data_IF_004821261435
#
_entry.id   IF_004821261435
#
_cell.length_a   1.000
_cell.length_b   1.000
_cell.length_c   1.000
_cell.angle_alpha   90.00
_cell.angle_beta   90.00
_cell.angle_gamma   90.00
#
_symmetry.space_group_name_H-M   'P 1'
#
loop_
_entity.id
_entity.type
_entity.pdbx_description
1 polymer ?
#
# COMPACT_ATOMS: atom_id res chain seq x y z
N UNK A 1 -28.86 -22.59 14.43
CA UNK A 1 -29.01 -20.98 13.54
C UNK A 1 -28.08 -20.59 13.23
N UNK A 2 -27.90 -20.26 11.75
CA UNK A 2 -26.35 -19.76 11.31
C UNK A 2 -26.32 -18.42 11.46
N UNK A 3 -25.17 -18.06 12.61
CA UNK A 3 -25.09 -16.75 12.54
C UNK A 3 -25.11 -15.80 12.02
N UNK A 4 -25.82 -14.56 11.44
CA UNK A 4 -26.10 -13.90 10.24
C UNK A 4 -24.85 -12.33 10.60
N UNK A 5 -24.16 -11.58 9.45
CA UNK A 5 -23.47 -11.00 10.33
C UNK A 5 -23.70 -9.63 9.44
N UNK A 6 -23.70 -8.05 9.78
CA UNK A 6 -24.61 -7.33 8.94
C UNK A 6 -22.42 -7.46 7.60
N UNK A 7 -21.42 -7.60 7.71
CA UNK A 7 -20.21 -7.79 7.34
C UNK A 7 -19.61 -8.70 7.60
N UNK A 8 -19.07 -9.30 6.51
CA UNK A 8 -18.07 -9.91 6.31
C UNK A 8 -16.21 -8.71 5.94
N UNK A 9 -15.59 -9.28 6.73
CA UNK A 9 -14.04 -8.68 6.19
C UNK A 9 -13.10 -9.59 5.98
N UNK A 10 -12.82 -9.80 4.95
CA UNK A 10 -11.57 -10.79 4.30
C UNK A 10 -10.37 -10.13 4.25
N UNK A 11 -9.44 -10.90 5.39
CA UNK A 11 -7.93 -10.35 5.28
C UNK A 11 -7.95 -9.13 6.27
N UNK A 12 -6.69 -9.14 7.01
CA UNK A 12 -6.25 -9.01 8.00
C UNK A 12 -5.16 -7.37 7.93
N UNK A 13 -4.80 -7.29 7.22
CA UNK A 13 -4.20 -6.20 6.59
C UNK A 13 -4.84 -4.52 6.85
N UNK A 14 -4.01 -3.23 6.40
CA UNK A 14 -4.71 -1.93 6.75
C UNK A 14 -5.82 -1.67 6.18
N UNK A 15 -6.36 -2.21 5.13
CA UNK A 15 -7.87 -2.16 4.06
C UNK A 15 -8.49 -3.09 5.56
N UNK A 16 -8.43 -4.10 5.50
CA UNK A 16 -9.61 -4.97 6.06
C UNK A 16 -9.65 -4.59 7.72
N UNK A 17 -8.18 -4.73 8.02
CA UNK A 17 -8.82 -3.98 9.43
C UNK A 17 -9.51 -2.56 9.48
N UNK A 18 -8.97 -1.49 9.30
CA UNK A 18 -10.18 -0.48 9.34
C UNK A 18 -11.04 -0.82 8.62
N UNK A 19 -11.67 -1.23 7.26
CA UNK A 19 -12.38 -0.88 7.50
C UNK A 19 -13.24 -1.99 8.19
N UNK A 20 -12.76 -2.95 9.67
CA UNK A 20 -13.63 -3.75 9.98
C UNK A 20 -14.00 -2.78 11.51
N UNK A 21 -12.52 -1.68 11.96
CA UNK A 21 -12.30 -0.94 13.34
C UNK A 21 -13.92 -0.11 12.71
N UNK A 22 -13.87 0.51 11.52
CA UNK A 22 -15.10 1.18 11.27
C UNK A 22 -16.63 0.98 11.15
N UNK A 23 -16.77 -0.23 10.74
CA UNK A 23 -17.96 -0.70 10.57
C UNK A 23 -18.29 -1.53 12.61
N UNK A 24 -17.34 -1.99 12.85
CA UNK A 24 -17.58 -2.00 14.22
C UNK A 24 -17.77 -0.10 15.17
N UNK A 25 -17.33 0.45 15.26
CA UNK A 25 -17.51 1.56 15.78
C UNK A 25 -18.96 2.04 14.99
N UNK A 26 -19.02 2.03 13.85
CA UNK A 26 -20.88 2.14 13.36
C UNK A 26 -21.95 1.22 14.02
N UNK A 27 -21.33 0.14 14.85
CA UNK A 27 -22.39 -0.85 15.79
C UNK A 27 -22.94 -2.04 14.94
N UNK A 28 -22.03 -2.51 13.78
CA UNK A 28 -22.37 -3.03 13.07
C UNK A 28 -21.45 -4.83 13.16
N UNK A 29 -22.19 -5.58 13.72
CA UNK A 29 -21.88 -6.70 13.79
C UNK A 29 -21.21 -7.58 12.66
N UNK A 30 -19.45 -7.66 12.32
CA UNK A 30 -18.79 -7.84 11.81
C UNK A 30 -17.76 -9.16 12.23
N UNK A 31 -17.66 -9.67 10.52
CA UNK A 31 -16.61 -11.02 11.01
C UNK A 31 -15.40 -10.92 10.28
N UNK A 32 -14.79 -10.81 11.04
CA UNK A 32 -12.95 -10.50 10.21
C UNK A 32 -12.24 -11.78 10.16
N UNK A 33 -12.16 -12.92 8.35
CA UNK A 33 -11.27 -13.08 8.49
C UNK A 33 -9.79 -13.50 7.72
N UNK A 34 -8.90 -13.93 8.44
CA UNK A 34 -7.61 -14.41 8.09
C UNK A 34 -6.89 -15.59 7.76
N UNK A 35 -6.38 -15.73 6.70
CA UNK A 35 -5.70 -17.24 6.50
C UNK A 35 -5.03 -17.71 6.96
N UNK A 36 -4.02 -16.81 7.59
CA UNK A 36 -2.54 -16.88 8.68
C UNK A 36 -2.91 -16.50 9.97
N UNK A 37 -2.47 -16.91 11.03
CA UNK A 37 -2.42 -17.01 12.46
C UNK A 37 -1.95 -15.46 13.03
N UNK A 38 -2.45 -14.58 13.51
CA UNK A 38 -1.49 -13.35 14.00
C UNK A 38 -0.67 -13.52 15.17
N UNK A 39 0.01 -13.08 15.00
CA UNK A 39 0.76 -11.78 14.12
C UNK A 39 1.24 -12.58 12.91
N UNK A 40 0.75 -12.11 11.97
CA UNK A 40 1.63 -12.72 10.67
C UNK A 40 2.66 -11.92 9.79
N UNK A 41 3.49 -12.48 9.09
CA UNK A 41 4.39 -11.56 8.07
C UNK A 41 3.65 -11.43 6.82
N UNK A 42 4.21 -10.04 6.56
CA UNK A 42 3.64 -9.67 4.89
C UNK A 42 4.90 -8.74 4.60
N UNK A 43 4.96 -9.04 3.24
CA UNK A 43 5.64 -8.94 2.56
C UNK A 43 5.54 -7.04 2.22
N UNK A 44 6.49 -6.68 2.38
CA UNK A 44 6.40 -5.09 1.90
C UNK A 44 7.77 -4.29 2.92
N UNK A 45 8.12 -2.84 2.55
CA UNK A 45 9.58 -2.49 3.07
C UNK A 45 9.07 -1.46 4.08
N UNK A 46 7.67 -2.00 4.63
CA UNK A 46 7.15 -1.55 5.72
C UNK A 46 7.36 0.51 6.07
N UNK A 47 7.69 0.67 4.77
CA UNK A 47 7.70 2.23 5.50
C UNK A 47 6.17 3.21 5.30
N UNK A 48 5.82 3.65 6.19
CA UNK A 48 4.42 4.29 6.42
C UNK A 48 4.32 5.69 6.34
N UNK A 49 3.95 6.45 5.39
CA UNK A 49 4.33 7.97 5.31
C UNK A 49 3.12 8.54 6.42
N UNK A 50 3.06 10.11 6.50
CA UNK A 50 2.64 10.69 7.62
C UNK A 50 1.56 10.47 7.26
N UNK A 51 0.90 10.35 5.90
CA UNK A 51 -0.75 10.41 5.41
C UNK A 51 -1.04 9.46 5.97
N UNK A 52 -0.89 8.34 6.51
CA UNK A 52 -1.44 6.90 6.95
C UNK A 52 -1.77 7.27 8.97
N UNK A 53 -1.26 8.63 9.16
CA UNK A 53 -1.44 8.66 10.61
C UNK A 53 -2.51 9.59 10.82
N UNK A 54 -3.05 10.38 9.50
CA UNK A 54 -3.68 11.28 9.10
C UNK A 54 -5.57 10.75 9.04
N UNK A 55 -5.05 9.45 7.86
CA UNK A 55 -5.77 9.42 7.75
C UNK A 55 -6.52 8.41 9.07
N UNK A 56 -5.86 7.55 9.80
CA UNK A 56 -6.27 6.77 10.98
C UNK A 56 -6.67 7.98 12.28
N UNK A 57 -6.37 9.15 12.03
CA UNK A 57 -6.21 10.00 13.12
C UNK A 57 -5.64 9.95 14.28
N UNK A 58 -4.47 9.08 14.34
CA UNK A 58 -3.96 8.55 15.14
C UNK A 58 -2.59 9.28 15.23
N UNK A 59 -1.90 9.52 16.33
CA UNK A 59 0.07 9.27 16.28
C UNK A 59 0.72 8.38 16.38
N UNK A 60 1.50 7.62 15.33
CA UNK A 60 2.08 6.17 15.17
C UNK A 60 3.56 6.40 15.60
N UNK A 61 3.92 7.70 16.03
CA UNK A 61 4.93 7.49 16.84
C UNK A 61 5.44 6.36 18.17
N UNK A 62 4.43 6.30 18.51
CA UNK A 62 4.42 5.29 19.87
C UNK A 62 4.69 3.88 19.29
N UNK A 63 3.95 3.32 18.44
CA UNK A 63 4.24 2.17 17.50
C UNK A 63 5.02 1.99 16.49
N UNK A 64 6.06 3.10 15.89
CA UNK A 64 6.96 3.24 14.98
C UNK A 64 8.10 2.47 15.65
N UNK A 65 8.68 1.83 14.79
CA UNK A 65 10.42 1.02 14.93
C UNK A 65 11.22 2.30 15.08
N UNK A 66 10.93 3.36 13.61
CA UNK A 66 12.17 3.82 13.67
C UNK A 66 11.07 4.78 12.92
N UNK A 67 11.85 6.38 13.08
CA UNK A 67 10.73 7.91 12.46
C UNK A 67 12.61 8.21 11.59
N UNK A 68 12.56 8.57 10.63
CA UNK A 68 13.26 8.57 9.50
C UNK A 68 12.89 10.15 8.97
N UNK A 69 14.14 10.76 9.16
CA UNK A 69 13.99 12.34 8.95
C UNK A 69 14.68 12.84 8.03
N UNK A 70 15.80 11.26 7.47
CA UNK A 70 16.83 12.06 6.60
C UNK A 70 16.70 11.02 4.94
N UNK A 71 16.86 11.17 4.09
CA UNK A 71 16.95 10.53 2.93
C UNK A 71 18.50 10.75 2.30
N UNK A 72 19.29 9.38 1.99
CA UNK A 72 20.01 9.05 1.04
C UNK A 72 19.56 8.98 -0.55
N UNK A 73 19.92 9.91 -1.25
CA UNK A 73 19.46 9.52 -2.59
C UNK A 73 20.48 9.60 -3.41
N UNK A 74 20.92 8.20 -4.07
CA UNK A 74 21.58 7.63 -4.80
C UNK A 74 21.30 7.88 -6.35
N UNK A 75 22.18 8.28 -7.64
CA UNK A 75 22.07 8.01 -8.83
C UNK A 75 22.98 7.37 -9.24
N UNK A 76 22.65 5.99 -9.87
CA UNK A 76 23.03 4.52 -10.17
C UNK A 76 24.27 4.31 -9.58
N UNK A 77 24.23 4.25 -8.22
CA UNK A 77 24.80 3.58 -7.26
C UNK A 77 26.17 4.21 -7.46
N UNK A 78 26.36 5.43 -7.40
CA UNK A 78 27.48 6.12 -7.72
C UNK A 78 27.56 7.44 -7.20
N UNK A 79 26.76 8.32 -7.21
CA UNK A 79 26.86 9.53 -6.79
C UNK A 79 25.40 9.06 -5.66
N UNK A 80 25.79 10.42 -4.49
CA UNK A 80 25.00 9.96 -3.56
C UNK A 80 24.75 11.86 -2.96
N UNK A 81 23.25 11.38 -2.25
CA UNK A 81 23.08 13.50 -1.92
C UNK A 81 22.42 12.88 -0.44
N UNK A 82 23.00 13.34 0.41
CA UNK A 82 21.83 13.75 1.67
C UNK A 82 20.75 14.66 1.72
N UNK A 83 20.19 13.87 2.04
CA UNK A 83 18.52 15.07 1.89
C UNK A 83 17.92 14.81 3.30
N UNK A 84 18.11 15.99 4.30
CA UNK A 84 17.76 16.21 5.31
C UNK A 84 16.02 16.69 5.44
N UNK A 85 15.06 16.18 6.16
CA UNK A 85 13.65 16.46 6.52
C UNK A 85 13.75 17.72 7.40
N UNK A 86 13.32 18.57 7.44
CA UNK A 86 12.93 19.98 8.28
C UNK A 86 11.94 18.92 9.35
N UNK A 87 11.27 17.98 9.30
CA UNK A 87 10.49 16.91 10.25
C UNK A 87 10.64 15.91 9.58
N UNK A 88 9.99 14.92 10.28
CA UNK A 88 9.86 13.24 10.20
C UNK A 88 8.95 13.33 9.02
N UNK A 89 10.46 12.16 8.10
CA UNK A 89 8.87 11.69 6.73
C UNK A 89 8.37 10.51 6.27
N UNK A 90 8.56 9.73 7.25
CA UNK A 90 8.61 8.59 6.89
C UNK A 90 8.47 7.78 8.55
N UNK A 91 7.76 6.80 9.09
CA UNK A 91 7.43 5.50 9.81
C UNK A 91 7.99 4.34 9.49
N UNK A 92 9.08 3.67 10.26
CA UNK A 92 8.93 2.53 9.61
C UNK A 92 8.47 1.08 10.75
N UNK A 93 7.88 0.23 9.70
CA UNK A 93 7.32 -0.92 11.16
C UNK A 93 7.63 -1.98 10.39
N UNK A 94 7.61 -3.16 11.41
CA UNK A 94 6.95 -4.27 11.17
C UNK A 94 5.75 -4.41 10.45
N UNK A 95 5.74 -5.00 9.42
CA UNK A 95 4.05 -5.55 9.54
C UNK A 95 3.16 -6.40 10.33
N UNK A 96 3.92 -7.46 10.53
CA UNK A 96 3.46 -8.33 11.39
C UNK A 96 2.70 -7.36 12.62
N UNK A 97 3.45 -6.34 13.41
CA UNK A 97 2.97 -5.77 14.77
C UNK A 97 2.38 -4.04 14.39
N UNK A 98 2.51 -3.93 12.70
CA UNK A 98 1.49 -2.95 12.24
C UNK A 98 -0.12 -3.34 12.13
N UNK A 99 -0.07 -4.27 11.12
CA UNK A 99 -0.93 -5.11 11.26
C UNK A 99 -1.86 -5.88 12.46
N UNK A 100 -1.16 -6.37 13.22
CA UNK A 100 -2.07 -7.05 14.30
C UNK A 100 -2.60 -5.67 15.32
N UNK A 101 -1.97 -4.55 15.18
CA UNK A 101 -2.26 -3.25 16.27
C UNK A 101 -3.55 -2.65 15.59
N UNK A 102 -3.82 -2.60 13.87
CA UNK A 102 -4.95 -2.23 13.46
C UNK A 102 -5.91 -3.48 14.16
N UNK A 103 -5.99 -4.73 14.10
CA UNK A 103 -6.59 -5.66 14.25
C UNK A 103 -6.98 -5.06 15.48
N UNK A 104 -5.92 -4.99 16.68
CA UNK A 104 -6.52 -5.28 17.79
C UNK A 104 -7.68 -3.56 17.79
N UNK A 105 -7.13 -2.87 17.70
CA UNK A 105 -7.87 -1.82 17.71
C UNK A 105 -9.96 -1.75 16.83
N UNK A 106 -9.64 -2.81 15.57
CA UNK A 106 -11.25 -3.43 15.89
C UNK A 106 -11.98 -4.24 16.39
N UNK A 107 -11.18 -5.19 17.33
CA UNK A 107 -11.49 -5.67 17.86
C UNK A 107 -12.10 -4.92 19.20
N UNK A 108 -11.24 -4.17 19.35
CA UNK A 108 -11.81 -2.80 20.84
C UNK A 108 -13.26 -2.26 20.67
N UNK A 109 -13.98 -2.61 19.61
CA UNK A 109 -15.14 -1.83 18.67
C UNK A 109 -16.50 -3.02 19.32
N UNK A 110 -15.87 -4.06 20.05
CA UNK A 110 -16.99 -4.89 20.94
C UNK A 110 -17.52 -5.63 19.65
N UNK A 111 -17.68 -5.35 18.65
CA UNK A 111 -18.83 -5.70 17.12
C UNK A 111 -17.77 -6.30 16.72
N UNK A 112 -16.53 -7.03 16.50
CA UNK A 112 -16.05 -7.25 15.44
C UNK A 112 -15.23 -8.69 15.79
N UNK A 113 -15.31 -9.69 15.51
CA UNK A 113 -15.69 -11.17 15.68
C UNK A 113 -14.04 -11.79 14.50
N UNK A 114 -13.11 -11.87 15.08
CA UNK A 114 -11.31 -12.29 14.23
C UNK A 114 -11.47 -14.07 14.21
N UNK A 115 -11.52 -14.60 12.92
CA UNK A 115 -11.49 -15.82 12.73
C UNK A 115 -10.05 -15.98 12.19
N UNK A 116 -9.00 -16.06 12.29
CA UNK A 116 -7.68 -16.27 12.17
C UNK A 116 -6.99 -17.79 12.00
N UNK A 117 -6.32 -18.61 10.64
CA UNK A 117 -6.22 -19.59 10.37
C UNK A 117 -7.21 -19.86 9.52
N UNK A 118 -8.18 -18.83 9.17
CA UNK A 118 -8.80 -19.48 8.39
C UNK A 118 -8.97 -18.82 6.72
N UNK A 119 -8.55 -19.89 6.03
CA UNK A 119 -8.17 -19.41 4.76
C UNK A 119 -9.64 -19.47 3.79
N UNK A 120 -10.27 -18.43 2.99
CA UNK A 120 -11.38 -18.09 2.72
C UNK A 120 -11.12 -18.84 1.07
N UNK A 121 -11.80 -19.91 0.34
CA UNK A 121 -12.11 -20.69 -0.58
C UNK A 121 -12.71 -19.91 -1.88
N UNK A 122 -14.27 -19.94 -1.41
CA UNK A 122 -15.01 -18.58 -2.74
C UNK A 122 -15.71 -17.77 -1.69
N UNK A 123 -16.62 -16.75 -2.83
CA UNK A 123 -17.03 -15.79 -2.36
C UNK A 123 -18.58 -15.92 -3.60
N UNK A 124 -19.81 -16.10 -3.17
CA UNK A 124 -20.50 -15.67 -3.80
C UNK A 124 -21.60 -14.15 -3.31
N UNK A 125 -22.28 -13.76 -4.60
CA UNK A 125 -22.85 -12.34 -4.06
C UNK A 125 -23.76 -11.91 -4.94
N UNK A 126 -25.10 -11.77 -4.16
CA UNK A 126 -26.59 -11.02 -4.65
C UNK A 126 -26.86 -10.17 -4.70
N UNK A 127 -28.02 -9.66 -4.67
CA UNK A 127 -28.98 -8.60 -4.05
C UNK A 127 -28.73 -8.49 -3.31
N UNK A 128 -28.97 -10.12 -2.04
CA UNK A 128 -29.56 -10.38 -0.84
C UNK A 128 -28.22 -10.36 0.09
N UNK A 129 -27.50 -10.61 -0.15
CA UNK A 129 -26.16 -10.59 0.64
C UNK A 129 -24.93 -11.33 -0.08
N UNK A 130 -24.09 -11.93 0.71
CA UNK A 130 -23.27 -12.20 0.43
C UNK A 130 -23.01 -14.46 1.19
N UNK A 131 -22.11 -15.11 0.44
CA UNK A 131 -22.26 -15.75 1.03
C UNK A 131 -20.35 -16.70 1.03
N UNK A 132 -19.41 -17.07 2.01
CA UNK A 132 -18.19 -16.78 2.57
C UNK A 132 -17.92 -18.18 2.70
N UNK A 133 -17.50 -18.98 1.90
CA UNK A 133 -17.00 -20.23 2.25
C UNK A 133 -15.56 -20.38 2.36
N UNK A 134 -15.15 -20.82 3.14
CA UNK A 134 -14.31 -22.35 3.69
C UNK A 134 -13.97 -23.25 3.25
N UNK A 135 -12.63 -24.39 4.50
CA UNK A 135 -13.00 -25.53 3.94
C UNK A 135 -13.83 -26.23 5.01
N UNK A 136 -14.17 -25.65 6.49
CA UNK A 136 -15.05 -26.08 7.50
C UNK A 136 -16.13 -25.52 7.42
N UNK A 137 -16.22 -24.15 7.27
CA UNK A 137 -17.07 -23.26 7.51
C UNK A 137 -18.00 -22.75 6.41
N UNK A 138 -19.46 -22.32 6.54
CA UNK A 138 -20.05 -21.73 5.71
C UNK A 138 -20.63 -20.03 6.27
N UNK A 139 -20.54 -19.03 5.80
CA UNK A 139 -20.26 -17.61 6.86
C UNK A 139 -21.85 -16.42 5.99
N UNK A 140 -22.78 -16.45 6.10
CA UNK A 140 -23.33 -15.22 5.35
C UNK A 140 -23.33 -14.09 5.78
N UNK A 141 -23.32 -12.94 5.32
CA UNK A 141 -24.04 -11.51 5.85
C UNK A 141 -24.82 -10.86 4.76
N UNK A 142 -24.90 -9.25 5.19
CA UNK A 142 -25.47 -8.69 4.32
C UNK A 142 -24.21 -7.86 3.02
N UNK A 143 -23.35 -7.67 3.44
CA UNK A 143 -22.12 -7.09 2.59
C UNK A 143 -20.50 -7.81 3.08
N UNK A 144 -20.01 -7.51 2.18
CA UNK A 144 -18.71 -8.14 1.59
C UNK A 144 -17.45 -7.10 1.82
N UNK A 145 -16.42 -6.97 2.45
CA UNK A 145 -14.82 -6.26 1.62
C UNK A 145 -13.88 -7.19 1.84
N UNK A 146 -13.70 -7.53 0.30
CA UNK A 146 -12.48 -7.86 0.22
C UNK A 146 -11.48 -7.61 0.16
N UNK A 147 -10.58 -7.30 0.92
CA UNK A 147 -8.84 -7.16 1.54
C UNK A 147 -8.17 -8.08 2.07
N UNK A 148 -7.76 -8.71 0.90
CA UNK A 148 -7.25 -10.50 1.01
C UNK A 148 -6.06 -10.32 -0.10
N UNK A 149 -5.34 -8.91 -0.20
CA UNK A 149 -4.57 -8.42 -1.18
C UNK A 149 -4.92 -9.19 -3.07
N UNK A 150 -3.71 -8.66 -3.43
CA UNK A 150 -2.98 -9.36 -5.03
C UNK A 150 -3.51 -10.55 -5.33
N UNK A 151 -3.54 -11.70 -4.50
CA UNK A 151 -3.55 -13.16 -4.56
C UNK A 151 -4.81 -13.63 -4.33
N UNK A 152 -5.61 -12.93 -3.57
CA UNK A 152 -6.96 -13.29 -2.89
C UNK A 152 -7.84 -13.83 -3.75
N UNK A 153 -8.78 -14.64 -2.46
CA UNK A 153 -10.01 -15.55 -4.01
C UNK A 153 -10.96 -14.45 -3.94
N UNK A 154 -11.13 -13.06 -3.36
CA UNK A 154 -12.31 -12.64 -3.27
C UNK A 154 -12.22 -12.25 -5.19
N UNK A 155 -11.25 -11.30 -5.43
CA UNK A 155 -11.82 -11.03 -6.47
C UNK A 155 -12.11 -12.02 -7.86
N UNK A 156 -11.17 -12.56 -7.76
CA UNK A 156 -11.32 -14.36 -8.58
C UNK A 156 -13.02 -14.28 -8.57
N UNK A 157 -13.42 -14.67 -7.36
CA UNK A 157 -14.49 -15.04 -6.93
C UNK A 157 -15.94 -14.49 -7.51
N UNK A 158 -15.35 -13.10 -7.67
CA UNK A 158 -16.50 -12.48 -8.41
C UNK A 158 -16.25 -11.80 -9.44
N UNK A 159 -15.16 -12.08 -10.22
CA UNK A 159 -14.95 -11.97 -11.78
C UNK A 159 -14.41 -10.75 -11.80
N UNK A 160 -13.91 -10.09 -10.82
CA UNK A 160 -13.33 -8.59 -10.63
C UNK A 160 -11.90 -8.92 -10.82
N UNK A 161 -11.49 -7.67 -11.46
CA UNK A 161 -9.98 -7.05 -11.37
C UNK A 161 -8.96 -8.34 -12.33
N UNK A 162 -9.88 -8.86 -13.23
CA UNK A 162 -8.74 -10.06 -13.99
C UNK A 162 -7.70 -9.25 -14.71
N UNK A 163 -7.80 -8.05 -15.09
CA UNK A 163 -6.99 -7.44 -16.08
C UNK A 163 -6.12 -6.36 -15.16
N UNK A 164 -5.08 -6.19 -14.60
CA UNK A 164 -4.45 -5.33 -13.91
C UNK A 164 -2.93 -5.33 -13.85
N UNK A 165 -2.60 -4.18 -13.84
CA UNK A 165 -0.79 -3.81 -13.73
C UNK A 165 -0.51 -4.71 -12.59
N UNK A 166 0.99 -5.24 -12.72
CA UNK A 166 1.56 -6.22 -12.26
C UNK A 166 3.08 -5.48 -11.88
N UNK A 167 3.27 -4.07 -10.58
CA UNK A 167 4.86 -3.87 -10.92
C UNK A 167 5.70 -4.87 -9.84
N UNK A 168 6.81 -5.11 -10.23
CA UNK A 168 7.33 -6.34 -9.82
C UNK A 168 8.42 -5.96 -8.38
N UNK A 169 8.48 -6.40 -7.13
CA UNK A 169 9.62 -5.92 -6.56
C UNK A 169 9.94 -7.15 -6.09
N UNK A 170 11.43 -7.02 -5.31
CA UNK A 170 12.08 -7.78 -4.65
C UNK A 170 12.48 -7.43 -2.97
N UNK A 171 12.63 -8.08 -2.26
CA UNK A 171 13.07 -7.83 -0.77
C UNK A 171 13.69 -8.34 -0.09
N UNK A 172 15.18 -7.95 1.17
CA UNK A 172 15.56 -8.97 1.36
C UNK A 172 15.82 -8.08 3.18
N UNK A 173 15.51 -9.03 4.04
CA UNK A 173 15.85 -8.85 5.50
C UNK A 173 17.35 -9.13 5.24
N UNK A 174 17.58 -8.26 6.95
CA UNK A 174 19.14 -8.13 6.67
C UNK A 174 19.88 -7.37 7.78
N UNK A 175 20.32 -8.87 8.68
CA UNK A 175 21.60 -7.95 10.29
C UNK A 175 22.58 -8.12 9.44
N UNK A 176 22.63 -6.81 10.18
CA UNK A 176 24.18 -6.06 10.06
C UNK A 176 24.66 -5.86 11.48
N UNK A 177 25.45 -5.73 11.56
CA UNK A 177 26.35 -5.39 13.09
C UNK A 177 25.61 -4.01 13.47
N UNK A 178 26.05 -3.49 15.09
CA UNK A 178 25.50 -2.44 15.53
C UNK A 178 25.66 -1.11 15.16
N UNK A 179 27.52 -1.09 14.67
CA UNK A 179 28.07 -0.14 13.91
C UNK A 179 26.77 0.38 12.79
N UNK A 180 26.77 -0.61 12.21
CA UNK A 180 26.03 -0.46 10.21
C UNK A 180 24.12 0.00 10.99
N UNK A 181 23.96 -0.83 12.15
CA UNK A 181 22.47 -0.48 12.41
C UNK A 181 22.29 0.94 12.99
N UNK A 182 23.86 1.66 13.68
CA UNK A 182 23.22 3.42 14.10
C UNK A 182 23.52 3.79 13.23
N UNK A 183 24.67 3.88 12.01
CA UNK A 183 24.57 4.58 10.48
C UNK A 183 23.14 4.95 10.36
N UNK A 184 22.15 3.92 9.90
CA UNK A 184 21.01 3.71 9.50
C UNK A 184 20.03 3.93 10.79
N UNK A 185 20.18 4.79 12.07
CA UNK A 185 19.04 5.04 12.78
C UNK A 185 17.80 5.92 12.42
N UNK A 186 18.00 7.11 11.90
CA UNK A 186 17.15 8.04 11.35
C UNK A 186 17.40 8.20 9.76
N UNK A 187 18.16 7.34 8.96
CA UNK A 187 17.74 7.81 7.58
C UNK A 187 17.47 6.46 6.78
N UNK A 188 17.25 6.97 5.81
CA UNK A 188 16.40 5.48 4.81
C UNK A 188 17.71 5.79 3.41
N UNK A 189 17.63 4.80 2.39
CA UNK A 189 18.13 5.38 1.08
C UNK A 189 17.51 4.63 -0.54
N UNK A 190 17.66 5.93 -0.95
CA UNK A 190 16.85 5.42 -2.52
C UNK A 190 17.63 5.39 -3.56
N UNK A 191 18.02 4.56 -4.16
CA UNK A 191 18.57 4.54 -5.48
C UNK A 191 18.00 4.65 -6.87
N UNK A 192 18.43 5.19 -7.25
CA UNK A 192 17.25 5.29 -8.84
C UNK A 192 18.13 5.66 -10.40
N UNK A 193 17.80 5.29 -11.56
CA UNK A 193 18.20 5.55 -12.59
C UNK A 193 19.31 4.34 -12.63
N UNK A 194 19.56 3.46 -12.13
CA UNK A 194 20.53 2.10 -12.30
C UNK A 194 20.28 1.10 -12.84
N UNK A 195 18.89 0.72 -13.08
CA UNK A 195 18.05 -0.36 -13.87
C UNK A 195 16.49 0.91 -13.84
N UNK A 196 16.64 1.23 -15.47
CA UNK A 196 15.31 2.15 -16.15
C UNK A 196 14.10 1.47 -15.20
N UNK A 197 13.40 2.54 -15.68
CA UNK A 197 11.87 2.19 -14.84
C UNK A 197 12.24 1.52 -13.42
N UNK A 198 12.78 1.69 -12.32
CA UNK A 198 13.57 1.36 -11.15
C UNK A 198 14.33 1.90 -10.17
N UNK A 199 13.75 1.67 -8.88
CA UNK A 199 14.22 2.24 -7.60
C UNK A 199 14.62 1.17 -6.71
N UNK A 200 15.47 1.30 -5.71
CA UNK A 200 16.32 0.54 -4.85
C UNK A 200 15.51 1.47 -3.30
N UNK A 201 15.60 0.67 -2.62
CA UNK A 201 15.53 1.19 -1.23
C UNK A 201 15.93 0.15 -0.34
N UNK A 202 16.86 1.43 1.02
CA UNK A 202 17.20 0.64 2.30
C UNK A 202 16.46 0.99 3.34
N UNK A 203 15.42 0.22 4.34
CA UNK A 203 14.55 0.98 5.21
C UNK A 203 14.99 0.30 6.50
N UNK A 204 15.30 0.96 7.58
CA UNK A 204 16.43 0.43 8.65
C UNK A 204 14.68 0.34 10.00
N UNK A 205 15.10 -1.22 10.28
CA UNK A 205 13.68 -2.00 11.24
C UNK A 205 14.47 -1.52 12.31
N UNK A 206 13.58 -2.12 13.54
CA UNK A 206 14.67 -2.04 15.16
C UNK A 206 15.59 -2.81 15.21
N UNK A 207 15.50 -4.00 14.31
CA UNK A 207 16.76 -4.87 14.85
C UNK A 207 17.32 -5.79 13.31
N UNK A 208 16.70 -5.04 12.27
CA UNK A 208 17.53 -5.43 10.77
C UNK A 208 17.12 -4.22 9.62
N UNK A 209 17.62 -4.66 8.54
CA UNK A 209 17.38 -3.52 7.39
C UNK A 209 16.57 -4.41 6.29
N UNK A 210 15.81 -3.66 5.67
CA UNK A 210 14.84 -4.16 4.51
C UNK A 210 15.13 -3.59 3.75
N UNK A 211 16.04 -4.29 2.91
CA UNK A 211 16.70 -3.75 1.28
C UNK A 211 16.14 -4.15 0.09
N UNK A 212 15.66 -3.69 -0.69
CA UNK A 212 14.82 -4.22 -1.54
C UNK A 212 14.79 -3.25 -3.13
N UNK A 213 14.29 -4.03 -4.38
CA UNK A 213 14.30 -2.81 -5.59
C UNK A 213 12.87 -3.23 -5.92
N UNK A 214 12.50 -2.57 -6.72
CA UNK A 214 11.21 -2.35 -7.44
C UNK A 214 11.27 -1.95 -8.80
N UNK A 215 10.42 -2.42 -9.56
CA UNK A 215 10.22 -1.49 -10.96
C UNK A 215 8.54 -0.80 -11.25
N UNK A 216 8.40 0.16 -11.47
CA UNK A 216 7.40 1.28 -12.52
C UNK A 216 6.85 0.70 -13.67
N UNK A 217 7.57 -0.69 -14.62
CA UNK A 217 7.33 -0.60 -15.81
C UNK A 217 6.47 -2.44 -15.78
N UNK A 218 5.54 -2.58 -16.14
CA UNK A 218 5.06 -4.11 -16.34
C UNK A 218 5.62 -4.17 -18.00
N UNK A 219 6.20 -3.51 -18.65
CA UNK A 219 6.90 -4.21 -20.11
C UNK A 219 8.12 -4.99 -19.39
N UNK A 220 8.01 -5.79 -18.64
CA UNK A 220 8.64 -7.33 -18.54
C UNK A 220 9.79 -7.22 -18.51
N UNK A 221 10.59 -6.20 -17.83
CA UNK A 221 12.39 -6.64 -17.52
C UNK A 221 12.23 -8.05 -17.25
N UNK A 222 12.88 -9.08 -17.56
CA UNK A 222 13.51 -10.21 -17.10
C UNK A 222 13.73 -10.21 -15.62
N UNK A 223 12.83 -11.37 -14.78
CA UNK A 223 13.15 -11.28 -13.09
C UNK A 223 14.45 -10.97 -12.95
N UNK A 224 15.47 -11.70 -13.85
CA UNK A 224 16.81 -11.41 -13.40
C UNK A 224 17.76 -10.56 -13.45
N UNK A 225 17.17 -9.00 -14.15
CA UNK A 225 17.40 -8.33 -14.61
C UNK A 225 17.16 -7.17 -13.41
N UNK A 226 15.92 -7.49 -12.25
CA UNK A 226 15.83 -6.72 -11.25
C UNK A 226 16.56 -7.92 -10.03
N UNK A 227 16.77 -9.14 -10.22
CA UNK A 227 17.75 -9.48 -9.25
C UNK A 227 18.93 -9.24 -9.06
N UNK A 228 19.81 -9.08 -10.52
CA UNK A 228 20.71 -8.96 -10.41
C UNK A 228 20.99 -7.18 -10.19
N UNK A 229 19.94 -6.22 -10.33
CA UNK A 229 19.77 -5.24 -9.86
C UNK A 229 19.97 -5.29 -8.12
N UNK A 230 19.24 -6.09 -7.42
CA UNK A 230 18.95 -6.08 -6.17
C UNK A 230 20.36 -6.78 -5.33
N UNK A 231 21.11 -7.42 -6.29
CA UNK A 231 22.62 -7.68 -5.32
C UNK A 231 23.44 -6.53 -5.83
N UNK A 232 23.14 -5.80 -6.88
CA UNK A 232 24.29 -4.94 -7.04
C UNK A 232 23.70 -3.69 -5.80
N UNK A 233 23.05 -3.31 -5.60
CA UNK A 233 22.11 -2.49 -4.73
C UNK A 233 22.90 -2.61 -3.15
N UNK A 234 22.50 -4.39 -2.87
CA UNK A 234 22.75 -4.68 -1.53
C UNK A 234 24.40 -4.60 -1.52
N UNK A 235 25.17 -4.84 -2.33
CA UNK A 235 26.51 -4.63 -2.23
C UNK A 235 27.40 -3.35 -1.66
N UNK A 236 26.35 -2.26 -2.80
CA UNK A 236 27.20 -1.13 -2.32
C UNK A 236 26.28 -0.06 -2.00
N UNK A 237 25.33 -0.51 -1.24
CA UNK A 237 24.79 0.14 0.38
C UNK A 237 25.23 -0.78 1.58
N UNK A 238 25.66 -2.27 1.85
CA UNK A 238 26.28 -2.51 2.74
C UNK A 238 27.20 -3.22 2.55
N UNK A 239 28.52 -2.81 2.24
CA UNK A 239 30.21 -3.58 2.17
C UNK A 239 30.08 -4.06 3.26
N UNK A 240 30.18 -4.61 4.09
CA UNK A 240 30.41 -4.88 5.43
C UNK A 240 29.65 -6.36 5.21
N UNK A 241 30.28 -7.02 6.18
CA UNK A 241 29.79 -8.18 7.10
C UNK A 241 28.10 -8.35 7.49
N UNK A 242 27.17 -8.91 6.38
CA UNK A 242 26.09 -9.04 6.74
C UNK A 242 25.61 -10.56 6.30
N UNK A 243 24.28 -10.88 7.09
CA UNK A 243 24.01 -12.10 7.06
C UNK A 243 22.34 -12.09 6.70
N UNK A 244 21.51 -12.36 5.50
CA UNK A 244 20.39 -12.62 5.02
C UNK A 244 19.38 -13.23 5.73
N UNK A 245 18.40 -13.05 6.19
CA UNK A 245 17.08 -13.34 7.30
C UNK A 245 16.65 -13.91 6.10
N UNK A 246 16.44 -13.44 5.11
CA UNK A 246 14.71 -13.49 4.59
C UNK A 246 14.94 -13.00 2.69
N UNK A 247 14.31 -13.65 1.79
CA UNK A 247 14.49 -13.32 0.57
C UNK A 247 12.87 -13.37 -0.35
N UNK A 248 12.27 -12.55 -0.21
CA UNK A 248 10.95 -12.76 -1.26
C UNK A 248 10.43 -11.79 -2.45
N UNK A 249 10.01 -12.26 -3.04
CA UNK A 249 9.57 -11.10 -4.54
C UNK A 249 7.60 -11.11 -3.68
N UNK A 250 7.58 -10.09 -4.57
CA UNK A 250 6.46 -9.33 -4.67
C UNK A 250 5.67 -8.90 -5.49
N UNK A 251 4.35 -8.87 -5.84
CA UNK A 251 4.11 -7.36 -7.14
C UNK A 251 2.86 -6.75 -6.43
N UNK A 252 3.10 -5.45 -6.91
CA UNK A 252 2.18 -4.59 -6.66
C UNK A 252 0.99 -4.31 -8.06
N UNK A 253 -0.13 -4.08 -7.13
CA UNK A 253 -1.17 -4.30 -8.59
C UNK A 253 -1.87 -2.60 -8.38
N UNK A 254 -2.04 -2.21 -9.60
CA UNK A 254 -2.39 -1.51 -10.30
C UNK A 254 -3.43 -1.16 -11.02
N UNK A 255 -5.02 -0.80 -10.41
CA UNK A 255 -6.41 -0.65 -11.15
C UNK A 255 -6.41 0.10 -12.30
N UNK A 256 -6.74 -0.93 -13.70
CA UNK A 256 -7.45 -0.06 -14.84
C UNK A 256 -8.12 0.95 -14.59
N UNK A 257 -8.06 2.34 -15.20
CA UNK A 257 -8.99 3.27 -15.13
C UNK A 257 -10.48 2.23 -15.34
N UNK A 258 -11.36 2.61 -14.54
CA UNK A 258 -12.58 2.18 -14.99
C UNK A 258 -12.95 0.87 -14.30
N UNK A 259 -11.69 -0.40 -13.96
CA UNK A 259 -11.82 -1.36 -13.74
C UNK A 259 -12.80 -1.98 -12.63
N UNK A 260 -14.21 -2.69 -12.34
CA UNK A 260 -14.75 -2.75 -11.77
C UNK A 260 -14.25 -3.16 -10.26
N UNK A 261 -14.55 -2.38 -9.29
CA UNK A 261 -14.04 -2.81 -7.74
C UNK A 261 -15.11 -3.62 -7.14
N UNK A 262 -16.32 -3.34 -7.72
CA UNK A 262 -17.85 -4.04 -6.71
C UNK A 262 -18.40 -4.75 -7.63
N UNK A 263 -19.74 -5.64 -7.19
CA UNK A 263 -20.31 -6.91 -7.53
C UNK A 263 -21.56 -6.29 -6.20
N UNK A 264 -22.30 -6.00 -6.69
CA UNK A 264 -24.03 -5.76 -5.80
C UNK A 264 -23.31 -5.97 -4.28
N UNK A 265 -23.22 -6.31 -3.43
CA UNK A 265 -23.03 -6.06 -1.71
C UNK A 265 -21.29 -6.44 -1.97
N UNK A 266 -20.88 -6.37 -2.54
CA UNK A 266 -19.62 -7.29 -2.33
C UNK A 266 -18.23 -6.21 -3.23
N UNK A 267 -17.57 -5.67 -2.10
CA UNK A 267 -16.31 -4.21 -2.44
C UNK A 267 -15.11 -5.42 -2.18
N UNK A 268 -14.32 -4.85 -3.30
CA UNK A 268 -12.80 -5.07 -2.97
C UNK A 268 -11.99 -3.78 -2.54
N UNK A 269 -11.14 -3.71 -1.40
CA UNK A 269 -10.33 -2.75 -1.11
C UNK A 269 -8.67 -2.67 -1.21
N UNK A 270 -7.65 -1.96 -1.11
CA UNK A 270 -6.64 -2.06 -0.81
C UNK A 270 -5.95 -2.78 -2.17
N UNK A 271 -4.83 -3.77 -2.14
CA UNK A 271 -4.75 -4.72 -2.84
C UNK A 271 -4.76 -5.30 -3.77
N UNK A 272 -6.34 -5.78 -3.00
CA UNK A 272 -7.42 -6.48 -3.77
C UNK A 272 -7.83 -5.71 -4.94
N UNK A 273 -8.02 -4.55 -4.59
CA UNK A 273 -8.95 -3.42 -5.78
C UNK A 273 -7.49 -2.58 -6.59
N UNK A 274 -6.62 -3.10 -6.40
CA UNK A 274 -5.17 -2.59 -7.29
C UNK A 274 -5.34 -1.34 -6.82
N UNK A 275 -5.37 -0.80 -5.36
CA UNK A 275 -4.90 0.81 -4.87
C UNK A 275 -3.68 0.69 -4.59
N UNK A 276 -2.84 0.95 -5.70
CA UNK A 276 -1.46 1.15 -4.92
C UNK A 276 -1.08 2.27 -5.81
N UNK A 277 -0.44 3.34 -5.37
CA UNK A 277 0.29 4.22 -5.78
C UNK A 277 1.79 4.17 -7.32
N UNK A 278 1.83 4.15 -7.79
CA UNK A 278 2.82 3.79 -8.65
C UNK A 278 3.98 4.31 -9.15
N UNK A 279 3.94 5.76 -8.43
CA UNK A 279 5.21 6.28 -8.76
C UNK A 279 6.55 6.12 -7.19
N UNK A 280 6.13 5.68 -5.99
CA UNK A 280 6.42 5.83 -4.87
C UNK A 280 6.11 4.12 -4.68
N UNK A 281 5.18 3.10 -5.08
CA UNK A 281 4.73 1.80 -4.27
C UNK A 281 4.41 2.06 -3.55
N UNK A 282 3.57 3.05 -2.89
CA UNK A 282 2.98 3.38 -1.59
C UNK A 282 1.37 2.33 -1.90
N UNK A 283 1.06 1.90 -0.71
CA UNK A 283 0.09 0.79 -0.89
C UNK A 283 -0.81 1.18 0.43
N UNK A 284 -0.16 1.05 1.49
CA UNK A 284 -0.71 1.49 3.35
C UNK A 284 -1.81 2.71 3.28
N UNK A 285 -1.20 3.66 2.89
CA UNK A 285 -2.06 5.12 3.17
C UNK A 285 -3.72 4.92 2.06
N UNK A 286 -3.18 3.79 1.11
CA UNK A 286 -4.66 3.89 -0.05
C UNK A 286 -5.37 2.58 0.32
N UNK A 287 -4.85 1.96 1.09
CA UNK A 287 -5.49 0.55 1.72
C UNK A 287 -6.35 1.08 2.90
N UNK A 288 -5.74 1.94 3.99
CA UNK A 288 -6.57 2.61 4.73
C UNK A 288 -7.78 3.43 4.65
N UNK A 289 -7.18 4.18 3.57
CA UNK A 289 -8.24 4.76 2.80
C UNK A 289 -9.92 4.31 2.00
N UNK A 290 -9.16 2.92 1.29
CA UNK A 290 -9.95 2.46 0.69
C UNK A 290 -11.24 1.78 1.51
N UNK A 291 -10.04 1.00 2.77
CA UNK A 291 -10.96 0.58 3.95
C UNK A 291 -12.14 1.44 4.35
N UNK A 292 -12.02 2.81 4.92
CA UNK A 292 -12.50 3.78 5.18
C UNK A 292 -13.77 3.77 4.58
N UNK A 293 -13.68 3.99 3.37
CA UNK A 293 -14.58 4.58 2.37
C UNK A 293 -15.69 3.00 2.10
N UNK A 294 -14.92 2.12 1.93
CA UNK A 294 -16.09 0.63 1.91
C UNK A 294 -16.70 0.55 3.15
N UNK A 295 -16.20 0.84 4.73
CA UNK A 295 -17.04 0.70 5.54
C UNK A 295 -18.26 1.78 5.48
N UNK A 296 -18.00 3.20 5.35
CA UNK A 296 -18.40 4.09 5.15
C UNK A 296 -19.67 3.83 4.31
N UNK A 297 -19.64 3.45 3.09
CA UNK A 297 -20.76 3.39 1.87
C UNK A 297 -21.48 2.21 2.86
N UNK A 298 -21.19 1.11 3.08
CA UNK A 298 -21.81 0.14 3.81
C UNK A 298 -22.90 0.56 4.50
N UNK A 299 -22.65 1.53 5.77
CA UNK A 299 -23.30 1.99 6.66
C UNK A 299 -24.09 3.13 5.95
N UNK A 300 -23.70 3.83 5.12
CA UNK A 300 -24.97 4.99 4.51
C UNK A 300 -26.04 3.58 3.41
N UNK A 301 -25.25 3.15 2.95
CA UNK A 301 -26.65 1.92 2.20
C UNK A 301 -27.24 1.74 3.18
N UNK A 302 -27.11 1.41 4.57
CA UNK A 302 -28.14 0.51 5.59
C UNK A 302 -28.70 1.78 6.38
N UNK A 303 -28.58 2.60 6.38
CA UNK A 303 -28.96 3.70 6.77
C UNK A 303 -29.90 4.53 5.89
N UNK A 304 -30.29 4.13 4.43
CA UNK A 304 -30.80 4.55 3.62
C UNK A 304 -31.80 2.94 3.74
N UNK A 305 -32.04 2.35 4.53
CA UNK A 305 -32.46 0.88 4.16
C UNK A 305 -32.38 -0.33 3.22
N UNK A 306 -31.35 -0.23 2.91
CA UNK A 306 -30.13 -0.65 1.80
C UNK A 306 -30.88 -0.77 0.35
N UNK A 307 -31.33 0.09 0.11
CA UNK A 307 -32.43 0.53 -1.12
C UNK A 307 -31.46 1.11 -2.36
N UNK A 308 -31.77 1.04 -3.61
CA UNK A 308 -30.31 1.28 -4.96
C UNK A 308 -29.51 0.53 -4.73
N UNK A 309 -28.42 0.81 -5.50
CA UNK A 309 -27.47 0.66 -5.64
C UNK A 309 -26.06 1.08 -4.41
N UNK A 310 -25.18 0.40 -4.07
CA UNK A 310 -24.02 0.59 -3.39
C UNK A 310 -23.39 1.67 -3.85
N UNK A 311 -22.80 2.56 -3.14
CA UNK A 311 -22.19 3.61 -4.37
C UNK A 311 -20.62 4.22 -3.87
N UNK A 312 -20.10 2.99 -3.82
CA UNK A 312 -18.38 2.79 -2.94
C UNK A 312 -17.62 2.65 -4.33
N UNK A 313 -18.05 1.83 -5.61
CA UNK A 313 -17.09 2.49 -6.61
C UNK A 313 -17.32 3.84 -6.88
N UNK A 314 -17.86 4.19 -7.33
CA UNK A 314 -18.26 6.00 -7.33
C UNK A 314 -17.32 6.56 -6.44
N UNK A 315 -17.21 6.39 -5.44
CA UNK A 315 -16.57 7.22 -4.20
C UNK A 315 -15.29 6.88 -4.38
N UNK A 316 -14.81 5.54 -4.44
CA UNK A 316 -13.26 5.57 -4.85
C UNK A 316 -13.27 5.97 -5.80
N UNK A 317 -13.83 6.40 -7.10
CA UNK A 317 -13.24 6.89 -8.36
C UNK A 317 -13.15 8.37 -8.02
N UNK A 318 -14.22 9.30 -7.29
CA UNK A 318 -14.04 10.78 -7.05
C UNK A 318 -12.89 11.11 -5.81
N UNK A 319 -12.67 10.09 -5.10
CA UNK A 319 -11.82 10.31 -3.51
C UNK A 319 -10.30 10.09 -4.21
N UNK A 320 -10.17 8.79 -4.45
CA UNK A 320 -8.57 8.04 -4.82
C UNK A 320 -8.02 7.98 -6.20
N UNK A 321 -8.83 7.34 -7.28
CA UNK A 321 -8.53 7.80 -8.90
C UNK A 321 -7.59 8.93 -9.03
N UNK A 322 -7.94 9.97 -8.82
CA UNK A 322 -7.40 11.33 -9.28
C UNK A 322 -6.05 11.46 -9.04
N UNK A 323 -5.89 11.11 -7.97
CA UNK A 323 -4.15 11.29 -7.50
C UNK A 323 -3.38 9.54 -7.97
N UNK A 324 -4.35 8.62 -7.74
CA UNK A 324 -3.19 7.36 -8.51
C UNK A 324 -3.11 7.50 -9.64
N UNK A 325 -4.20 8.38 -10.79
CA UNK A 325 -3.83 8.93 -12.13
C UNK A 325 -2.67 9.78 -12.03
N UNK A 326 -2.70 10.66 -11.13
CA UNK A 326 -1.65 11.76 -11.37
C UNK A 326 -0.10 10.91 -11.05
N UNK A 327 -0.13 10.26 -10.10
CA UNK A 327 1.02 9.54 -10.00
C UNK A 327 1.60 8.40 -10.72
N UNK A 328 0.99 7.72 -11.78
CA UNK A 328 1.27 7.29 -12.93
C UNK A 328 1.87 8.18 -13.92
N UNK A 329 1.32 9.12 -14.26
CA UNK A 329 1.87 10.57 -14.82
C UNK A 329 3.42 11.01 -14.30
N UNK A 330 3.41 11.17 -13.41
CA UNK A 330 4.39 11.40 -12.48
C UNK A 330 5.44 9.81 -12.53
N UNK A 331 5.38 8.79 -12.63
CA UNK A 331 5.64 7.87 -12.73
C UNK A 331 6.56 7.74 -14.20
N UNK A 332 5.93 7.91 -14.94
CA UNK A 332 6.26 8.14 -16.62
C UNK A 332 7.19 9.24 -16.74
N UNK A 333 7.19 10.71 -16.31
CA UNK A 333 7.91 11.50 -16.40
C UNK A 333 9.21 10.94 -15.52
N UNK A 334 9.16 10.28 -14.63
CA UNK A 334 10.45 9.50 -13.82
C UNK A 334 11.25 8.60 -15.10
N UNK A 335 10.27 7.87 -15.74
CA UNK A 335 10.88 6.98 -16.90
C UNK A 335 11.56 7.55 -18.48
N UNK A 336 11.11 9.02 -18.18
CA UNK A 336 11.41 9.72 -19.81
C UNK A 336 12.75 10.39 -18.93
N UNK A 337 12.50 10.89 -17.50
CA UNK A 337 13.74 12.33 -17.45
C UNK A 337 14.28 11.25 -15.85
N UNK A 338 14.74 9.80 -15.63
CA UNK A 338 15.06 9.41 -14.31
C UNK A 338 16.30 10.84 -14.33
N UNK A 339 17.20 11.60 -14.41
CA UNK A 339 18.48 12.40 -14.25
C UNK A 339 17.95 13.71 -13.80
N UNK A 340 16.59 14.19 -14.16
CA UNK A 340 16.28 15.23 -13.85
C UNK A 340 15.31 15.16 -12.33
N UNK A 341 15.04 13.84 -12.06
CA UNK A 341 13.67 13.55 -11.31
C UNK A 341 14.91 13.25 -9.67
N UNK A 342 16.27 12.78 -10.37
CA UNK A 342 17.50 12.79 -9.26
C UNK A 342 18.18 14.59 -9.18
N UNK A 343 18.04 14.98 -10.08
CA UNK A 343 19.40 16.62 -9.95
C UNK A 343 18.30 17.34 -9.56
N UNK A 344 17.33 17.43 -9.95
CA UNK A 344 16.48 18.83 -9.39
C UNK A 344 16.17 18.73 -7.88
N UNK A 345 15.77 17.85 -6.90
CA UNK A 345 15.94 17.97 -5.27
C UNK A 345 17.24 17.70 -5.13
N UNK A 346 17.94 17.03 -5.51
CA UNK A 346 19.49 16.61 -4.95
C UNK A 346 20.24 18.04 -5.07
N UNK A 347 20.12 19.19 -6.17
CA UNK A 347 20.57 20.39 -5.92
C UNK A 347 19.08 21.88 -5.62
N UNK A 348 18.15 21.40 -5.35
CA UNK A 348 17.60 22.43 -5.01
C UNK A 348 16.68 22.00 -3.43
N UNK A 349 17.05 22.53 -2.63
CA UNK A 349 16.19 22.40 -0.87
C UNK A 349 14.59 22.96 -1.47
N UNK A 350 14.08 24.28 -2.22
CA UNK A 350 13.12 24.17 -2.39
C UNK A 350 12.16 22.95 -3.11
N UNK A 351 13.00 22.74 -4.01
CA UNK A 351 12.18 21.22 -4.86
C UNK A 351 12.27 20.02 -3.49
N UNK A 352 13.64 19.92 -2.85
CA UNK A 352 13.22 18.93 -2.07
C UNK A 352 12.00 19.40 -1.08
N UNK A 353 12.14 20.08 -0.55
CA UNK A 353 10.65 20.90 0.48
C UNK A 353 9.36 20.66 -0.07
N UNK A 354 9.53 20.49 -1.56
CA UNK A 354 7.69 20.24 -2.36
C UNK A 354 8.23 18.52 -2.52
N UNK A 355 8.90 17.58 -2.97
CA UNK A 355 8.70 16.48 -2.33
C UNK A 355 8.77 15.83 -1.39
N UNK A 356 9.02 16.43 0.12
CA UNK A 356 9.08 16.39 1.41
C UNK A 356 7.73 16.20 1.34
N UNK A 357 7.18 17.47 1.50
CA UNK A 357 5.48 17.47 1.15
C UNK A 357 4.51 16.76 0.78
N UNK A 358 4.49 16.22 -0.08
CA UNK A 358 3.97 15.03 -1.01
C UNK A 358 4.85 13.70 0.34
N UNK A 359 5.32 13.36 0.30
CA UNK A 359 5.67 12.43 1.10
C UNK A 359 4.97 12.24 2.28
N UNK A 360 5.04 13.43 3.16
CA UNK A 360 4.31 13.81 4.09
C UNK A 360 2.62 14.36 4.10
N UNK A 361 2.26 14.04 2.91
CA UNK A 361 0.83 14.66 2.74
C UNK A 361 0.20 15.93 2.87
N UNK A 362 0.72 16.58 2.78
CA UNK A 362 0.82 18.38 3.20
C UNK A 362 0.20 18.53 1.26
N UNK A 363 0.50 17.66 0.66
CA UNK A 363 0.28 17.84 -0.95
C UNK A 363 -0.13 16.36 -1.62
N UNK A 364 -0.74 16.38 -2.44
CA UNK A 364 -1.10 15.35 -3.14
C UNK A 364 -0.47 15.21 -5.22
N UNK A 365 -0.57 14.91 -5.66
CA UNK A 365 0.39 14.93 -6.81
C UNK A 365 -0.48 15.82 -8.08
N UNK A 366 -2.20 15.92 -8.08
CA UNK A 366 -2.80 16.75 -8.48
C UNK A 366 -2.71 18.12 -8.32
N UNK A 367 -2.70 18.07 -6.67
CA UNK A 367 -1.96 19.67 -5.65
C UNK A 367 -0.72 20.42 -6.57
N UNK A 368 -0.30 18.98 -6.84
CA UNK A 368 1.17 20.00 -7.62
C UNK A 368 1.05 20.06 -9.47
N UNK A 369 0.32 18.90 -10.05
CA UNK A 369 -0.10 19.51 -10.90
C UNK A 369 -0.57 20.28 -11.62
N UNK A 370 -1.64 21.33 -10.48
CA UNK A 370 -2.54 22.27 -10.52
C UNK A 370 -1.71 23.33 -10.82
N UNK A 371 -0.82 23.38 -9.46
CA UNK A 371 0.29 24.43 -9.06
C UNK A 371 1.13 24.61 -10.34
N UNK A 372 1.13 23.75 -11.48
CA UNK A 372 2.20 23.85 -12.25
C UNK A 372 1.56 24.85 -13.55
N UNK A 373 0.13 24.68 -13.26
CA UNK A 373 -0.63 25.50 -14.41
C UNK A 373 -0.28 25.06 -15.99
N UNK A 374 -0.09 25.90 -16.82
CA UNK A 374 -0.10 25.49 -18.08
C UNK A 374 0.79 23.84 -18.60
N UNK A 375 1.91 24.21 -17.38
CA UNK A 375 2.91 22.70 -17.80
C UNK A 375 2.24 21.67 -17.12
N UNK A 376 1.49 21.68 -16.06
CA UNK A 376 0.51 20.72 -15.72
C UNK A 376 -0.38 20.17 -16.25
N UNK A 377 -1.08 21.05 -17.56
CA UNK A 377 -1.72 20.08 -18.72
C UNK A 377 -1.11 19.44 -19.44
N UNK A 378 0.14 19.73 -19.73
CA UNK A 378 0.76 18.91 -19.91
C UNK A 378 1.27 17.44 -20.03
N UNK A 379 1.05 17.20 -18.38
CA UNK A 379 0.94 15.65 -18.48
C UNK A 379 -0.69 15.45 -18.73
N UNK A 380 -1.50 15.97 -18.68
CA UNK A 380 -2.81 15.00 -19.13
C UNK A 380 -2.12 14.12 -20.78
N UNK A 381 -1.51 14.61 -21.18
CA UNK A 381 -1.56 14.07 -22.66
C UNK A 381 -0.30 12.49 -21.97
N UNK A 382 0.28 12.39 -21.07
CA UNK A 382 0.57 11.33 -20.44
C UNK A 382 0.25 10.32 -20.77
N UNK A 383 0.15 8.65 -20.94
CA UNK A 383 -0.38 7.54 -20.44
C UNK A 383 -0.62 7.19 -18.87
N UNK A 384 -1.60 7.03 -18.63
CA UNK A 384 -2.37 6.20 -17.29
C UNK A 384 -2.00 5.03 -17.49
N UNK A 385 -2.01 4.20 -18.29
CA UNK A 385 -1.50 2.92 -18.43
C UNK A 385 -0.09 2.69 -18.14
N UNK A 386 0.51 1.20 -17.22
CA UNK A 386 2.17 1.65 -17.05
C UNK A 386 2.64 0.65 -17.68
N UNK A 387 1.94 -0.48 -19.16
CA UNK A 387 2.25 -1.00 -19.67
C UNK A 387 3.55 -0.50 -20.51
#
# INVERSE_FOLDING_TARGET
>A
MTVRYDAIVVGTGPAGAVAAEALGRAGRRTLLLERERLPRAKTCGGGVTWKVAQALGVDLTPVAERTIGTVELHWRLKASKTMPGREPLVHMFQRSRFDAWLVERALATGQVELKDGLAVKSVEADARGVTVRTAQDTFEADYLVGADGVAGPVARSLGLMQERDLLPATEQDIAVDAKTMDRWHDRMALDIGTLYGSYGWVFPKEDHLNVGVGCFSTNSRPAKQLKDYGKRHLAYQLPGPMRVLRTVGFVLPLRPVGAPIQRGRALLAGDAAGLVEAFTGEGIHWAVRSGQIAAQAIVDHQMQGARGELDYERRIDAALMPTLVDARRWAHIYLWLPRACYALPARSPRFWGAVAKIVRGERDYTDVRQRLGAFGRLADWLPVEMG
#
